data_IF_313320086741
#
_entry.id   IF_313320086741
#
_cell.length_a   1.000
_cell.length_b   1.000
_cell.length_c   1.000
_cell.angle_alpha   90.00
_cell.angle_beta   90.00
_cell.angle_gamma   90.00
#
_symmetry.space_group_name_H-M   'P 1'
#
loop_
_entity.id
_entity.type
_entity.pdbx_description
1 polymer ?
#
# COMPACT_ATOMS: atom_id res chain seq x y z
N UNK A 1 -1.95 35.42 -31.23
CA UNK A 1 -1.55 35.17 -29.32
C UNK A 1 -2.53 35.23 -28.51
N UNK A 2 -3.10 34.05 -27.87
CA UNK A 2 -3.43 33.95 -26.44
C UNK A 2 -3.85 32.46 -26.38
N UNK A 3 -2.45 32.05 -25.70
CA UNK A 3 -2.65 30.31 -25.14
C UNK A 3 -3.54 30.69 -24.36
N UNK A 4 -4.92 29.57 -24.48
CA UNK A 4 -5.82 29.31 -23.58
C UNK A 4 -4.72 27.80 -23.00
N UNK A 5 -4.44 27.84 -21.89
CA UNK A 5 -4.12 26.72 -21.48
C UNK A 5 -4.98 25.84 -20.65
N UNK A 6 -5.85 25.11 -21.70
CA UNK A 6 -6.50 23.04 -21.48
C UNK A 6 -6.18 23.42 -19.65
N UNK A 7 -6.53 23.55 -18.73
CA UNK A 7 -6.14 23.20 -17.49
C UNK A 7 -7.23 21.56 -17.45
N UNK A 8 -6.44 20.86 -18.16
CA UNK A 8 -7.29 19.69 -17.69
C UNK A 8 -7.22 19.65 -16.92
N UNK A 9 -8.61 19.56 -15.83
CA UNK A 9 -8.38 19.17 -14.21
C UNK A 9 -8.49 17.57 -14.55
N UNK A 10 -7.52 16.79 -13.52
CA UNK A 10 -7.58 15.26 -13.51
C UNK A 10 -8.95 15.23 -12.93
N UNK A 11 -9.71 14.38 -14.23
CA UNK A 11 -11.00 14.00 -13.75
C UNK A 11 -10.91 12.87 -12.63
N UNK A 12 -11.37 13.32 -11.27
CA UNK A 12 -11.53 12.16 -10.54
C UNK A 12 -12.37 11.27 -10.93
N UNK A 13 -12.10 10.35 -11.92
CA UNK A 13 -11.84 9.03 -12.52
C UNK A 13 -11.42 8.41 -11.50
N UNK A 14 -12.82 7.29 -10.68
CA UNK A 14 -12.81 6.70 -9.16
C UNK A 14 -11.55 6.87 -8.91
N UNK A 15 -10.95 7.70 -7.68
CA UNK A 15 -9.88 7.38 -6.81
C UNK A 15 -10.09 5.91 -6.31
N UNK A 16 -9.44 4.86 -7.28
CA UNK A 16 -9.87 3.38 -7.34
C UNK A 16 -9.03 2.72 -6.17
N UNK A 17 -9.57 1.55 -5.88
CA UNK A 17 -9.08 1.15 -4.11
C UNK A 17 -7.57 0.68 -4.58
N UNK A 18 -6.65 1.22 -4.01
CA UNK A 18 -5.20 0.78 -4.00
C UNK A 18 -5.54 -0.31 -2.66
N UNK A 19 -4.08 -1.37 -3.31
CA UNK A 19 -3.59 -2.25 -2.56
C UNK A 19 -2.25 -1.92 -2.07
N UNK A 20 -1.98 -1.90 -0.67
CA UNK A 20 -1.07 -1.22 -0.09
C UNK A 20 -0.38 -2.03 0.79
N UNK A 21 1.27 -2.75 0.12
CA UNK A 21 1.98 -4.19 0.98
C UNK A 21 2.38 -2.81 1.94
N UNK A 22 3.07 -3.49 3.23
CA UNK A 22 4.58 -2.77 3.98
C UNK A 22 3.01 -1.38 4.61
N UNK A 23 2.27 -1.34 4.84
CA UNK A 23 1.45 -0.44 5.92
C UNK A 23 1.56 0.31 7.04
N UNK A 24 2.25 -1.29 7.76
CA UNK A 24 2.87 -0.33 9.26
C UNK A 24 4.28 -0.42 9.42
N UNK A 25 4.90 -0.14 8.11
CA UNK A 25 6.17 -0.02 8.31
C UNK A 25 6.54 1.51 7.58
N UNK A 26 7.83 1.71 8.23
CA UNK A 26 8.19 3.70 7.79
C UNK A 26 7.42 4.44 7.03
N UNK A 27 7.77 3.96 5.72
CA UNK A 27 7.26 4.67 4.50
C UNK A 27 5.76 4.09 4.09
N UNK A 28 5.45 3.35 4.89
CA UNK A 28 3.88 3.04 4.68
C UNK A 28 3.02 3.57 5.36
N UNK A 29 3.43 3.90 6.88
CA UNK A 29 2.60 4.67 7.73
C UNK A 29 2.01 6.51 7.11
N UNK A 30 3.23 6.64 6.68
CA UNK A 30 3.60 7.97 6.24
C UNK A 30 2.78 7.78 4.85
N UNK A 31 2.82 7.41 3.83
CA UNK A 31 1.60 7.18 2.36
C UNK A 31 0.56 7.15 3.54
N UNK A 32 -0.31 5.90 4.35
CA UNK A 32 -1.51 5.43 4.56
C UNK A 32 -2.08 7.34 5.06
N UNK A 33 -1.16 8.06 5.82
CA UNK A 33 -1.96 9.42 6.43
C UNK A 33 -1.62 10.25 5.10
N UNK A 34 -1.38 10.68 4.26
CA UNK A 34 -1.16 11.18 3.06
C UNK A 34 -2.80 11.40 1.72
N UNK A 35 -3.29 9.79 2.22
CA UNK A 35 -3.98 8.90 1.42
C UNK A 35 -5.42 8.90 2.00
N UNK A 36 -4.97 9.24 3.99
CA UNK A 36 -6.29 9.23 4.64
C UNK A 36 -7.65 10.55 3.71
N UNK A 37 -8.81 9.71 3.64
CA UNK A 37 -10.28 10.38 3.74
C UNK A 37 -10.31 10.44 2.31
N UNK A 38 -8.97 10.10 1.31
CA UNK A 38 -9.02 10.94 -0.05
C UNK A 38 -8.97 9.40 -1.11
N UNK A 39 -8.96 8.35 -0.52
CA UNK A 39 -8.91 7.08 -0.94
C UNK A 39 -9.16 5.74 -0.21
N UNK A 40 -9.85 4.84 -0.56
CA UNK A 40 -9.88 3.28 -0.25
C UNK A 40 -8.79 3.01 -0.13
N UNK A 41 -8.09 2.11 0.63
CA UNK A 41 -6.97 1.76 0.97
C UNK A 41 -7.16 -0.06 1.30
N UNK A 42 -6.79 -0.81 1.06
CA UNK A 42 -6.76 -2.28 1.54
C UNK A 42 -5.04 -2.58 2.22
N UNK A 43 -4.87 -3.14 3.06
CA UNK A 43 -4.08 -3.20 4.19
C UNK A 43 -3.45 -4.90 4.41
N UNK A 44 -2.82 -5.75 3.38
CA UNK A 44 -2.25 -6.86 4.00
C UNK A 44 -1.54 -6.63 5.49
N UNK A 45 -1.66 -7.17 6.33
CA UNK A 45 -1.34 -6.65 7.87
C UNK A 45 -1.05 -8.77 8.25
N UNK A 46 0.78 -8.68 7.77
CA UNK A 46 1.05 -9.93 8.47
C UNK A 46 0.46 -10.59 9.62
N UNK A 47 0.02 -11.71 9.98
CA UNK A 47 0.39 -12.52 11.61
C UNK A 47 1.01 -11.69 12.61
N UNK A 48 0.13 -11.34 13.83
CA UNK A 48 0.99 -11.05 14.73
C UNK A 48 1.57 -9.80 14.85
N UNK A 49 1.26 -8.77 13.29
CA UNK A 49 1.13 -7.89 13.46
C UNK A 49 -0.30 -6.71 13.79
N UNK A 50 0.31 -5.86 14.47
CA UNK A 50 -1.13 -4.75 14.72
C UNK A 50 -1.08 -3.46 13.93
N UNK A 51 -2.26 -3.11 13.63
CA UNK A 51 -2.70 -1.51 13.07
C UNK A 51 -4.09 -1.17 13.40
N UNK A 52 -3.60 0.00 13.48
CA UNK A 52 -5.04 0.54 13.96
C UNK A 52 -5.49 1.31 12.01
N UNK A 53 -6.55 0.97 11.50
CA UNK A 53 -7.44 1.33 10.54
C UNK A 53 -8.22 2.66 10.98
N UNK A 54 -7.87 3.47 9.91
CA UNK A 54 -8.39 4.79 9.22
C UNK A 54 -9.75 4.43 8.73
N UNK A 55 -10.94 5.21 8.42
CA UNK A 55 -12.14 5.48 8.27
C UNK A 55 -12.10 4.79 6.77
N UNK A 56 -10.88 4.86 5.80
CA UNK A 56 -10.92 4.37 4.24
C UNK A 56 -10.39 3.46 4.16
N UNK A 57 -10.06 2.81 5.42
CA UNK A 57 -9.04 1.92 5.46
C UNK A 57 -9.73 0.05 5.73
N UNK A 58 -9.28 -0.78 5.14
CA UNK A 58 -9.82 -2.19 5.37
C UNK A 58 -8.19 -2.52 5.29
N UNK A 59 -8.51 -3.91 6.39
CA UNK A 59 -7.35 -4.80 7.07
C UNK A 59 -7.87 -5.87 6.67
N UNK A 60 -6.84 -6.68 5.63
CA UNK A 60 -6.73 -8.31 5.22
C UNK A 60 -5.52 -8.22 6.13
N UNK A 61 -6.10 -9.82 6.37
CA UNK A 61 -4.47 -10.88 7.07
C UNK A 61 -3.91 -11.63 5.77
N UNK A 62 -2.22 -11.18 5.62
CA UNK A 62 -1.64 -11.56 4.75
C UNK A 62 -0.25 -11.65 4.72
N UNK A 63 0.36 -12.24 4.14
CA UNK A 63 1.54 -12.37 3.96
C UNK A 63 2.33 -12.15 2.03
N UNK A 64 2.81 -11.28 1.96
CA UNK A 64 3.61 -11.30 0.14
C UNK A 64 4.42 -12.25 -0.18
N UNK A 65 4.72 -13.15 0.99
CA UNK A 65 5.53 -13.83 0.44
C UNK A 65 4.75 -15.25 0.35
N UNK A 66 3.61 -15.20 0.99
CA UNK A 66 2.59 -16.48 0.57
C UNK A 66 1.39 -15.91 -0.63
N UNK A 67 1.60 -16.14 -1.49
CA UNK A 67 0.09 -15.73 -2.80
C UNK A 67 -0.96 -16.66 -2.17
N UNK A 68 -1.25 -17.26 -1.63
CA UNK A 68 -2.53 -17.93 -1.45
C UNK A 68 -3.09 -17.28 -0.76
N UNK A 69 -2.48 -15.73 0.21
CA UNK A 69 -3.21 -15.00 0.93
C UNK A 69 -3.28 -13.43 0.71
N UNK A 70 -3.00 -13.16 -0.22
CA UNK A 70 -3.06 -12.38 -0.74
C UNK A 70 -4.28 -11.90 -1.97
N UNK A 71 -5.23 -11.04 -1.75
CA UNK A 71 -6.34 -10.94 -3.17
C UNK A 71 -6.30 -9.35 -3.54
N UNK A 72 -5.50 -9.25 -4.60
CA UNK A 72 -5.52 -7.94 -5.35
C UNK A 72 -6.54 -7.14 -6.33
N UNK A 73 -7.36 -8.56 -6.27
CA UNK A 73 -8.43 -8.64 -7.61
C UNK A 73 -9.38 -7.41 -7.38
N UNK A 74 -9.72 -6.99 -7.85
CA UNK A 74 -10.48 -5.52 -7.88
C UNK A 74 -9.97 -4.08 -7.54
N UNK A 75 -8.88 -4.44 -6.95
CA UNK A 75 -7.40 -2.95 -7.18
C UNK A 75 -7.78 -2.07 -8.13
N UNK A 76 -7.46 -1.16 -8.12
CA UNK A 76 -6.56 -0.72 -9.32
C UNK A 76 -5.57 -0.07 -9.32
N UNK A 77 -5.22 -0.09 -8.55
CA UNK A 77 -3.81 0.14 -8.14
C UNK A 77 -2.75 -0.75 -7.07
N UNK A 78 -1.63 -0.98 -7.25
CA UNK A 78 -1.04 -1.66 -6.21
C UNK A 78 0.48 -0.82 -5.87
N UNK A 79 0.74 -0.69 -4.57
CA UNK A 79 1.66 -0.06 -3.42
C UNK A 79 2.57 -0.75 -3.16
N UNK A 80 3.83 -1.52 -3.56
CA UNK A 80 4.32 -2.08 -2.95
C UNK A 80 5.84 -1.79 -1.69
N UNK A 81 5.57 -1.71 -0.87
CA UNK A 81 6.35 -0.79 0.16
C UNK A 81 6.39 -1.99 1.50
N UNK A 82 6.61 -2.95 1.62
CA UNK A 82 6.60 -4.31 2.29
C UNK A 82 8.50 -4.70 1.60
N UNK A 83 9.19 -4.57 2.90
CA UNK A 83 10.50 -4.96 2.76
C UNK A 83 11.18 -5.56 3.94
N UNK A 84 12.08 -6.05 4.08
CA UNK A 84 13.13 -6.73 5.07
C UNK A 84 14.04 -5.55 4.87
N UNK A 85 14.45 -4.64 6.11
CA UNK A 85 15.27 -3.30 5.93
C UNK A 85 16.27 -3.89 6.79
N UNK A 86 16.50 -5.12 7.64
CA UNK A 86 17.61 -5.33 8.67
C UNK A 86 18.52 -6.01 7.95
N UNK A 87 19.93 -5.43 7.81
CA UNK A 87 20.85 -6.28 7.10
C UNK A 87 21.02 -7.49 7.72
N UNK A 88 21.30 -7.50 9.29
CA UNK A 88 21.16 -9.00 10.14
C UNK A 88 20.35 -9.85 9.51
N UNK A 89 19.54 -9.54 8.91
CA UNK A 89 18.45 -10.95 8.23
C UNK A 89 19.39 -11.79 6.63
N UNK A 90 20.27 -10.57 5.93
CA UNK A 90 21.11 -10.87 4.63
C UNK A 90 22.12 -12.18 4.82
N UNK A 91 22.69 -12.03 6.15
CA UNK A 91 23.60 -13.26 6.72
C UNK A 91 23.19 -14.84 6.79
N UNK A 92 22.39 -14.94 6.49
CA UNK A 92 21.47 -16.46 7.55
C UNK A 92 21.25 -16.65 5.60
N UNK A 93 21.06 -16.45 4.31
CA UNK A 93 20.52 -17.42 3.35
C UNK A 93 21.37 -17.43 2.34
N UNK A 94 22.96 -16.96 2.30
CA UNK A 94 23.75 -17.25 2.00
C UNK A 94 24.88 -18.35 1.69
N UNK A 95 25.14 -18.58 3.24
CA UNK A 95 25.78 -19.65 3.66
C UNK A 95 25.26 -21.01 3.90
N UNK A 96 24.29 -21.25 3.14
CA UNK A 96 23.90 -22.53 2.81
C UNK A 96 23.96 -23.03 1.61
#
# INVERSE_FOLDING_TARGET
MDMNATSTALSTAAIGLVFLTGGTGFLGSHLRALLADRVEVTLPVRPGSSVSPRSTESVVRGDVTDPETLSVKGHSTVVHLAARTSVADLGRRWLQ
#
